data_IF_495585788220
#
_entry.id   IF_495585788220
#
_cell.length_a   1.000
_cell.length_b   1.000
_cell.length_c   1.000
_cell.angle_alpha   90.00
_cell.angle_beta   90.00
_cell.angle_gamma   90.00
#
_symmetry.space_group_name_H-M   'P 1'
#
loop_
_entity.id
_entity.type
_entity.pdbx_description
1 polymer ?
#
# COMPACT_ATOMS: atom_id res chain seq x y z
N UNK A 1 15.19 -9.64 25.51
CA UNK A 1 14.77 -9.06 25.13
C UNK A 1 14.78 -8.98 23.34
N UNK A 2 14.67 -10.35 22.27
CA UNK A 2 14.89 -10.43 21.12
C UNK A 2 14.08 -9.60 21.11
N UNK A 3 14.91 -8.16 20.31
CA UNK A 3 13.69 -7.17 19.20
C UNK A 3 13.30 -8.18 18.05
N UNK A 4 12.01 -8.05 18.26
CA UNK A 4 11.05 -8.58 16.75
C UNK A 4 10.76 -7.39 15.98
N UNK A 5 12.68 -6.82 15.22
CA UNK A 5 12.20 -5.82 14.34
C UNK A 5 11.66 -6.48 12.94
N UNK A 6 10.53 -5.99 12.39
CA UNK A 6 9.93 -6.41 11.88
C UNK A 6 10.58 -6.20 10.54
N UNK A 7 11.39 -6.28 9.68
CA UNK A 7 12.56 -6.57 8.71
C UNK A 7 11.80 -6.60 7.39
N UNK A 8 11.59 -5.15 6.93
CA UNK A 8 11.25 -5.65 5.49
C UNK A 8 11.73 -4.07 4.35
N UNK A 9 12.07 -4.07 3.27
CA UNK A 9 13.01 -3.38 2.20
C UNK A 9 11.92 -2.06 2.17
N UNK A 10 12.40 -1.04 0.95
CA UNK A 10 12.13 0.03 1.23
C UNK A 10 12.68 1.23 2.02
N UNK A 11 13.39 0.67 2.48
CA UNK A 11 13.70 2.16 3.61
C UNK A 11 15.84 2.16 3.35
N UNK A 12 15.66 2.45 2.14
CA UNK A 12 17.21 2.44 1.41
C UNK A 12 18.05 4.05 2.51
N UNK A 13 17.00 4.77 2.82
CA UNK A 13 18.05 5.93 4.19
C UNK A 13 18.52 5.34 5.37
N UNK A 14 17.55 4.19 5.83
CA UNK A 14 17.99 3.50 6.89
C UNK A 14 19.32 2.57 6.62
N UNK A 15 19.19 2.12 5.26
CA UNK A 15 20.33 1.22 5.02
C UNK A 15 21.59 2.30 4.82
N UNK A 16 21.92 3.11 4.38
CA UNK A 16 22.76 4.27 3.93
C UNK A 16 23.47 4.70 4.92
N UNK A 17 22.54 5.61 5.87
CA UNK A 17 22.83 5.53 7.46
C UNK A 17 23.74 4.68 7.98
N UNK A 18 23.36 3.19 8.11
CA UNK A 18 23.69 1.95 8.40
C UNK A 18 25.21 1.76 8.01
N UNK A 19 25.22 1.64 6.86
CA UNK A 19 26.59 1.68 6.14
C UNK A 19 27.37 2.99 6.28
N UNK A 20 27.01 3.71 6.98
CA UNK A 20 28.11 5.30 6.79
C UNK A 20 27.94 5.78 5.59
N UNK A 21 27.28 5.73 4.57
CA UNK A 21 27.15 6.66 3.69
C UNK A 21 26.50 7.73 3.41
N UNK A 22 26.58 8.77 2.57
CA UNK A 22 26.02 9.77 2.80
C UNK A 22 24.48 9.51 1.90
N UNK A 23 23.89 9.91 2.32
CA UNK A 23 22.49 10.40 1.79
C UNK A 23 22.23 10.69 0.42
N UNK A 24 21.84 9.38 -0.76
CA UNK A 24 21.94 9.88 -2.29
C UNK A 24 20.37 9.25 -2.59
N UNK A 25 20.33 9.36 -4.06
CA UNK A 25 19.49 8.71 -4.99
C UNK A 25 19.92 7.14 -4.89
N UNK A 26 19.12 6.51 -4.98
CA UNK A 26 19.26 5.07 -5.12
C UNK A 26 17.46 4.48 -5.87
N UNK A 27 18.46 3.84 -6.41
CA UNK A 27 17.49 2.98 -7.48
C UNK A 27 17.53 1.05 -6.36
N UNK A 28 15.79 1.57 -5.88
CA UNK A 28 15.26 0.96 -4.56
C UNK A 28 14.84 -0.36 -5.17
N UNK A 29 15.69 -1.70 -5.40
CA UNK A 29 15.29 -3.00 -5.21
C UNK A 29 15.18 -3.53 -4.04
N UNK A 30 14.97 -3.20 -3.26
CA UNK A 30 14.73 -3.71 -2.08
C UNK A 30 13.07 -3.81 -1.26
N UNK A 31 12.33 -3.16 -2.29
CA UNK A 31 10.71 -3.62 -2.24
C UNK A 31 10.36 -3.86 -4.20
N UNK A 32 8.97 -4.51 -3.86
CA UNK A 32 8.42 -4.66 -5.47
C UNK A 32 7.29 -3.83 -5.54
N UNK A 33 7.53 -2.88 -5.87
CA UNK A 33 6.43 -1.47 -6.26
C UNK A 33 6.73 -1.31 -8.05
N UNK A 34 5.46 -1.49 -8.69
CA UNK A 34 5.32 -0.44 -9.60
C UNK A 34 6.02 0.54 -10.38
N UNK A 35 6.84 0.26 -11.19
CA UNK A 35 7.94 1.31 -11.66
C UNK A 35 7.40 2.31 -12.88
N UNK A 36 5.86 1.33 -12.71
CA UNK A 36 4.86 2.76 -13.63
C UNK A 36 4.40 4.06 -12.95
N UNK A 37 4.54 3.65 -11.83
CA UNK A 37 3.93 4.41 -10.57
C UNK A 37 2.59 4.78 -10.25
N UNK A 38 1.85 5.45 -10.21
CA UNK A 38 0.77 5.82 -9.73
C UNK A 38 -0.41 5.59 -10.66
N UNK A 39 -1.68 4.85 -11.16
CA UNK A 39 -2.31 4.84 -12.03
C UNK A 39 -2.79 5.98 -12.66
N UNK A 40 -2.86 6.90 -14.23
CA UNK A 40 -3.32 7.62 -14.41
C UNK A 40 -5.00 8.60 -13.61
N UNK A 41 -6.05 7.23 -13.85
CA UNK A 41 -6.93 7.69 -13.29
C UNK A 41 -7.14 7.58 -11.87
N UNK A 42 -6.69 7.09 -10.78
CA UNK A 42 -6.08 8.00 -9.18
C UNK A 42 -5.16 9.64 -9.62
N UNK A 43 -4.54 9.77 -10.39
CA UNK A 43 -4.48 10.99 -10.66
C UNK A 43 -5.09 12.26 -10.89
N UNK A 44 -6.04 11.88 -11.86
CA UNK A 44 -7.18 12.35 -12.13
C UNK A 44 -8.09 12.92 -10.93
N UNK A 45 -8.58 12.08 -10.29
CA UNK A 45 -9.56 11.88 -8.86
C UNK A 45 -8.55 12.71 -7.80
N UNK A 46 -7.17 12.74 -7.85
CA UNK A 46 -6.96 12.76 -6.40
C UNK A 46 -6.85 13.95 -5.99
N UNK A 47 -7.61 15.33 -6.20
CA UNK A 47 -8.06 16.30 -5.65
C UNK A 47 -9.50 16.18 -5.25
N UNK A 48 -10.55 15.15 -5.69
CA UNK A 48 -11.66 14.84 -4.98
C UNK A 48 -11.02 13.89 -4.01
N UNK A 49 -10.66 12.99 -3.43
CA UNK A 49 -10.49 11.71 -2.96
C UNK A 49 -10.07 12.55 -1.42
N UNK A 50 -9.88 13.76 -1.60
CA UNK A 50 -9.52 14.31 0.38
C UNK A 50 -11.28 14.20 0.84
N UNK A 51 -12.64 13.93 -0.02
CA UNK A 51 -13.87 14.15 0.54
C UNK A 51 -14.01 12.80 1.23
N UNK A 52 -13.73 11.58 0.43
CA UNK A 52 -13.93 10.27 0.92
C UNK A 52 -13.23 10.06 2.26
N UNK A 53 -12.10 10.69 2.62
CA UNK A 53 -11.34 10.49 3.77
C UNK A 53 -11.66 11.04 4.96
N UNK A 54 -13.15 11.80 4.81
CA UNK A 54 -13.25 12.80 6.13
C UNK A 54 -14.31 11.64 6.77
N UNK A 55 -15.27 11.29 6.20
CA UNK A 55 -15.86 10.10 6.71
C UNK A 55 -15.10 8.67 7.47
N UNK A 56 -15.14 7.93 8.11
CA UNK A 56 -14.88 7.04 8.54
C UNK A 56 -15.42 5.75 7.48
N UNK A 57 -14.70 5.00 7.15
CA UNK A 57 -14.75 4.12 6.12
C UNK A 57 -15.58 2.78 6.44
N UNK A 58 -16.05 2.02 5.80
CA UNK A 58 -17.50 1.25 6.03
C UNK A 58 -16.76 -0.08 6.91
N UNK A 59 -16.89 0.01 7.78
CA UNK A 59 -16.92 -1.22 9.23
C UNK A 59 -16.38 -2.38 8.53
N UNK A 60 -17.25 -2.69 7.54
CA UNK A 60 -16.99 -4.29 6.93
C UNK A 60 -16.33 -4.39 5.54
N UNK A 61 -15.66 -3.15 4.95
CA UNK A 61 -15.06 -3.18 3.79
C UNK A 61 -15.57 -2.91 2.71
N UNK A 62 -17.07 -2.87 2.44
CA UNK A 62 -18.34 -3.45 1.51
C UNK A 62 -17.61 -2.41 0.31
N UNK A 63 -17.05 -2.06 -0.22
CA UNK A 63 -16.42 -1.68 -1.49
C UNK A 63 -15.59 -2.56 -1.76
N UNK A 64 -14.47 -3.15 -1.07
CA UNK A 64 -13.18 -3.92 -1.63
C UNK A 64 -14.29 -5.26 -1.91
N UNK A 65 -15.08 -5.26 -0.89
CA UNK A 65 -16.06 -6.95 -1.30
C UNK A 65 -16.55 -7.14 -2.81
N UNK A 66 -17.36 -5.67 -2.94
CA UNK A 66 -18.28 -5.41 -4.10
C UNK A 66 -17.11 -5.80 -5.43
N UNK A 67 -16.33 -4.85 -5.39
CA UNK A 67 -15.30 -4.63 -6.20
C UNK A 67 -14.88 -6.34 -7.07
N UNK A 68 -14.45 -7.26 -5.75
CA UNK A 68 -13.91 -8.24 -5.83
C UNK A 68 -15.39 -9.09 -6.88
N UNK A 69 -16.47 -9.03 -6.10
CA UNK A 69 -17.58 -10.01 -6.81
C UNK A 69 -17.60 -9.71 -8.25
N UNK A 70 -18.23 -8.31 -8.53
CA UNK A 70 -18.05 -7.53 -9.64
C UNK A 70 -16.93 -8.23 -11.03
N UNK A 71 -15.74 -7.96 -10.15
CA UNK A 71 -14.81 -8.71 -11.29
C UNK A 71 -14.27 -9.67 -11.39
N UNK A 72 -14.58 -10.23 -10.98
CA UNK A 72 -14.14 -11.69 -10.69
C UNK A 72 -14.73 -12.71 -10.15
N UNK A 73 -16.60 -12.51 -10.03
CA UNK A 73 -17.24 -13.22 -9.55
C UNK A 73 -17.02 -14.64 -8.67
N UNK A 74 -16.36 -13.68 -7.55
CA UNK A 74 -16.66 -14.45 -5.78
C UNK A 74 -17.27 -14.48 -5.18
N UNK A 75 -17.92 -15.34 -4.37
CA UNK A 75 -18.45 -14.98 -3.11
C UNK A 75 -18.16 -13.89 -1.81
N UNK A 76 -19.16 -12.93 -1.51
CA UNK A 76 -18.96 -12.44 -0.64
C UNK A 76 -18.31 -12.33 0.67
N UNK A 77 -18.56 -13.91 0.92
CA UNK A 77 -18.11 -15.05 1.98
C UNK A 77 -16.34 -15.26 2.12
N UNK A 78 -16.07 -15.19 0.94
CA UNK A 78 -14.39 -15.10 0.33
C UNK A 78 -14.41 -14.08 -0.03
N UNK A 79 -14.49 -12.88 0.42
CA UNK A 79 -13.44 -11.65 0.01
C UNK A 79 -13.44 -11.33 1.68
N UNK A 80 -12.48 -10.67 1.96
CA UNK A 80 -12.14 -9.69 3.48
C UNK A 80 -11.16 -8.90 2.93
N UNK A 81 -11.69 -7.60 3.18
CA UNK A 81 -11.13 -6.02 3.47
C UNK A 81 -9.76 -6.02 4.55
N UNK A 82 -8.44 -5.96 4.16
CA UNK A 82 -7.44 -5.97 5.18
C UNK A 82 -6.85 -5.07 4.82
N UNK A 83 -6.13 -3.91 5.73
CA UNK A 83 -5.11 -2.71 6.09
C UNK A 83 -3.89 -3.67 5.40
N UNK A 84 -4.16 -4.10 3.95
CA UNK A 84 -2.56 -5.14 3.02
C UNK A 84 -2.86 -6.36 3.87
N UNK A 85 -1.83 -7.39 3.23
CA UNK A 85 -1.61 -9.03 3.26
C UNK A 85 -1.28 -9.15 4.11
N UNK A 86 -0.53 -8.42 5.25
CA UNK A 86 0.67 -8.85 6.55
C UNK A 86 0.16 -8.95 7.61
#
# INVERSE_FOLDING_TARGET
>A
MTNDEHVHGGDPQRELKRLGIDAREVLDFSVNVSPLGIPPEIKAIWNELWKEIESYPTVDGEGVVRYYQERFGLDSAQVLAGNGST
#
